data_IF_142731587678
#
_entry.id   IF_142731587678
#
_cell.length_a   1.000
_cell.length_b   1.000
_cell.length_c   1.000
_cell.angle_alpha   90.00
_cell.angle_beta   90.00
_cell.angle_gamma   90.00
#
_symmetry.space_group_name_H-M   'P 1'
#
loop_
_entity.id
_entity.type
_entity.pdbx_description
1 polymer ?
#
# COMPACT_ATOMS: atom_id res chain seq x y z
N UNK A 1 -62.78 30.97 -43.63
CA UNK A 1 -63.53 29.90 -44.19
C UNK A 1 -62.93 28.75 -43.70
N UNK A 2 -63.62 27.44 -43.80
CA UNK A 2 -62.68 26.25 -43.22
C UNK A 2 -62.03 25.53 -42.03
N UNK A 3 -62.75 25.12 -41.33
CA UNK A 3 -62.33 24.10 -40.39
C UNK A 3 -61.81 22.51 -41.15
N UNK A 4 -60.84 22.03 -40.31
CA UNK A 4 -60.66 20.66 -40.51
C UNK A 4 -59.73 20.27 -39.36
N UNK A 5 -60.42 18.93 -39.13
CA UNK A 5 -60.75 18.10 -37.93
C UNK A 5 -59.04 17.06 -37.79
N UNK A 6 -58.80 16.95 -36.46
CA UNK A 6 -58.19 15.99 -35.88
C UNK A 6 -57.25 14.55 -36.64
N UNK A 7 -56.05 14.38 -35.79
CA UNK A 7 -56.32 12.85 -36.06
C UNK A 7 -54.84 12.56 -34.75
N UNK A 8 -54.82 11.93 -33.17
CA UNK A 8 -53.84 11.45 -32.80
C UNK A 8 -53.55 9.80 -33.14
N UNK A 9 -52.28 10.00 -33.40
CA UNK A 9 -51.32 8.29 -33.15
C UNK A 9 -50.57 8.27 -32.29
N UNK A 10 -50.64 7.66 -31.39
CA UNK A 10 -49.50 6.78 -30.57
C UNK A 10 -49.06 5.55 -30.75
N UNK A 11 -47.87 6.17 -30.91
CA UNK A 11 -46.90 4.45 -31.03
C UNK A 11 -45.82 4.63 -30.75
N UNK A 12 -45.46 3.56 -29.30
CA UNK A 12 -44.41 2.93 -28.78
C UNK A 12 -43.59 1.89 -29.58
N UNK A 13 -42.27 1.47 -29.81
CA UNK A 13 -41.86 0.52 -28.73
C UNK A 13 -40.39 0.45 -28.78
N UNK A 14 -40.42 0.23 -27.51
CA UNK A 14 -39.07 -0.58 -26.84
C UNK A 14 -37.81 -0.63 -27.32
N UNK A 15 -36.62 0.66 -26.79
CA UNK A 15 -35.44 -0.19 -26.67
C UNK A 15 -35.29 -1.19 -25.35
N UNK A 16 -34.93 -2.25 -25.52
CA UNK A 16 -34.36 -3.12 -24.78
C UNK A 16 -33.17 -2.80 -24.14
N UNK A 17 -32.56 -2.34 -23.09
CA UNK A 17 -31.64 -2.29 -22.60
C UNK A 17 -30.91 -3.26 -22.03
N UNK A 18 -29.94 -4.01 -22.68
CA UNK A 18 -29.33 -4.99 -22.87
C UNK A 18 -28.37 -4.66 -21.46
N UNK A 19 -28.42 -5.23 -20.11
CA UNK A 19 -27.59 -5.08 -18.88
C UNK A 19 -26.68 -6.18 -19.50
N UNK A 20 -25.49 -5.70 -19.90
CA UNK A 20 -24.32 -6.06 -19.75
C UNK A 20 -23.85 -6.81 -18.03
N UNK A 21 -24.47 -7.58 -17.63
CA UNK A 21 -23.55 -8.78 -17.08
C UNK A 21 -22.20 -9.09 -17.03
N UNK A 22 -21.27 -7.35 -16.50
CA UNK A 22 -20.03 -7.45 -16.62
C UNK A 22 -19.38 -8.77 -15.48
N UNK A 23 -18.81 -10.01 -16.08
CA UNK A 23 -19.07 -10.88 -14.89
C UNK A 23 -17.79 -10.45 -14.03
N UNK A 24 -17.31 -10.72 -12.91
CA UNK A 24 -16.82 -11.14 -11.70
C UNK A 24 -15.42 -11.81 -12.12
N UNK A 25 -14.95 -11.44 -13.34
CA UNK A 25 -13.42 -12.02 -13.78
C UNK A 25 -12.55 -11.74 -12.17
N UNK A 26 -12.22 -12.62 -11.91
CA UNK A 26 -11.21 -12.47 -10.65
C UNK A 26 -10.03 -12.33 -11.66
N UNK A 27 -9.56 -11.01 -11.81
CA UNK A 27 -8.71 -10.40 -12.71
C UNK A 27 -7.28 -10.20 -11.90
N UNK A 28 -6.24 -10.93 -11.78
CA UNK A 28 -4.58 -10.49 -11.68
C UNK A 28 -4.44 -8.32 -12.35
N UNK A 29 -3.75 -8.24 -11.60
CA UNK A 29 -3.37 -6.79 -11.85
C UNK A 29 -3.24 -6.62 -13.13
N UNK A 30 -3.60 -5.37 -14.14
CA UNK A 30 -3.19 -5.15 -15.34
C UNK A 30 -1.91 -4.89 -15.32
N UNK A 31 -1.34 -5.50 -16.94
CA UNK A 31 0.25 -5.07 -17.09
C UNK A 31 0.60 -3.76 -16.95
N UNK A 32 0.03 -2.91 -17.22
CA UNK A 32 0.19 -1.56 -17.04
C UNK A 32 0.47 -1.02 -15.26
N UNK A 33 -0.66 -1.45 -14.14
CA UNK A 33 -0.27 -1.31 -13.37
C UNK A 33 1.01 -1.90 -12.59
N UNK A 34 1.42 -3.60 -12.66
CA UNK A 34 2.32 -4.01 -12.92
C UNK A 34 3.73 -3.66 -13.08
N UNK A 35 4.03 -2.75 -14.06
CA UNK A 35 4.88 -2.66 -15.38
C UNK A 35 5.22 -1.27 -14.25
N UNK A 36 4.45 -0.28 -12.89
CA UNK A 36 4.43 0.40 -11.89
C UNK A 36 5.70 0.14 -10.72
N UNK A 37 5.58 -1.28 -11.07
CA UNK A 37 6.57 -2.25 -9.48
C UNK A 37 8.12 -1.76 -10.52
N UNK A 38 9.03 -1.62 -9.46
CA UNK A 38 10.34 -1.32 -9.14
C UNK A 38 10.26 -0.37 -10.38
N UNK A 39 9.86 0.28 -10.69
CA UNK A 39 9.33 1.60 -11.13
C UNK A 39 9.97 3.19 -10.47
N UNK A 40 9.14 4.26 -11.11
CA UNK A 40 9.46 5.40 -10.58
C UNK A 40 8.22 5.66 -9.69
N UNK A 41 6.98 5.19 -9.93
CA UNK A 41 5.65 4.90 -9.21
C UNK A 41 5.86 4.30 -7.88
N UNK A 42 6.31 2.87 -7.57
CA UNK A 42 5.93 1.77 -7.36
C UNK A 42 7.48 1.11 -6.58
N UNK A 43 7.78 1.20 -5.58
CA UNK A 43 8.49 -0.07 -5.32
C UNK A 43 8.07 -1.27 -5.26
N UNK A 44 9.33 -2.22 -5.28
CA UNK A 44 8.76 -3.56 -5.99
C UNK A 44 7.84 -4.66 -5.35
N UNK A 45 7.45 -3.71 -3.91
CA UNK A 45 6.65 -3.85 -2.81
C UNK A 45 5.23 -3.33 -2.88
N UNK A 46 5.21 -2.51 -3.49
CA UNK A 46 4.17 -1.76 -4.18
C UNK A 46 3.80 -0.58 -3.35
N UNK A 47 4.73 -0.12 -2.57
CA UNK A 47 4.99 1.01 -1.62
C UNK A 47 4.89 2.29 -2.83
N UNK A 48 4.88 3.73 -2.07
CA UNK A 48 4.89 4.95 -3.29
C UNK A 48 6.59 5.39 -2.70
N UNK A 49 6.74 5.45 -3.81
CA UNK A 49 8.36 5.68 -3.97
C UNK A 49 8.69 7.36 -4.03
N UNK A 50 7.88 8.04 -4.29
CA UNK A 50 7.93 9.43 -4.01
C UNK A 50 8.10 9.76 -2.76
N UNK A 51 8.96 11.18 -2.35
CA UNK A 51 8.89 11.84 -1.02
C UNK A 51 7.13 12.19 -0.46
N UNK A 52 6.91 12.46 0.53
CA UNK A 52 5.78 12.69 1.01
C UNK A 52 5.41 14.34 0.61
N UNK A 53 4.55 15.48 0.52
CA UNK A 53 4.22 16.36 0.41
C UNK A 53 4.91 17.53 1.27
N UNK A 54 4.53 16.66 2.87
CA UNK A 54 5.14 17.62 4.22
C UNK A 54 6.86 17.58 4.64
N UNK A 55 7.58 16.42 3.30
CA UNK A 55 8.54 16.32 3.50
C UNK A 55 9.64 15.77 4.80
N UNK A 56 8.85 14.84 5.14
CA UNK A 56 8.84 14.37 6.66
C UNK A 56 9.23 13.07 5.74
N UNK A 57 9.08 12.37 5.11
CA UNK A 57 9.57 10.85 4.66
C UNK A 57 9.91 11.30 2.96
N UNK A 58 11.66 10.99 3.00
CA UNK A 58 12.07 11.07 1.55
C UNK A 58 11.89 10.43 0.67
N UNK A 59 11.99 10.41 -0.25
CA UNK A 59 11.86 9.55 -1.64
C UNK A 59 12.22 7.86 -1.39
N UNK A 60 12.52 6.71 -1.68
CA UNK A 60 13.08 5.90 -1.49
C UNK A 60 13.90 5.63 -2.83
N UNK A 61 15.23 5.37 -2.36
CA UNK A 61 16.34 5.70 -3.47
C UNK A 61 16.98 4.41 -3.48
N UNK A 62 16.10 2.83 -3.66
CA UNK A 62 16.74 1.57 -3.53
C UNK A 62 17.00 0.82 -1.95
N UNK A 63 17.30 1.49 -0.63
CA UNK A 63 17.39 1.03 0.21
C UNK A 63 19.22 0.73 0.49
N UNK A 64 19.44 0.25 1.35
CA UNK A 64 20.82 0.17 1.69
C UNK A 64 21.60 -0.89 0.81
N UNK A 65 22.54 -0.35 0.06
CA UNK A 65 23.27 -0.88 -0.63
C UNK A 65 24.16 -2.08 -0.69
N UNK A 66 25.07 -1.75 0.74
CA UNK A 66 25.62 -2.89 1.49
C UNK A 66 25.20 -2.65 2.79
N UNK A 67 25.78 -4.09 3.28
CA UNK A 67 25.36 -3.71 5.00
C UNK A 67 26.22 -2.43 5.86
N UNK A 68 25.62 -2.00 6.71
CA UNK A 68 26.28 -0.92 7.19
C UNK A 68 27.86 -1.53 7.45
N UNK A 69 28.84 -0.02 7.69
CA UNK A 69 30.13 -0.75 8.26
C UNK A 69 30.54 -1.00 9.77
N UNK A 70 29.49 -1.13 10.33
CA UNK A 70 29.53 -1.42 12.06
C UNK A 70 28.95 -3.24 11.68
N UNK A 71 28.55 -3.53 10.64
CA UNK A 71 27.71 -5.37 10.27
C UNK A 71 29.23 -5.73 10.35
N UNK A 72 29.56 -6.55 11.02
CA UNK A 72 30.72 -7.66 10.18
C UNK A 72 30.21 -9.02 9.98
N UNK A 73 29.01 -9.39 9.87
CA UNK A 73 28.38 -10.82 9.65
C UNK A 73 28.04 -11.80 10.98
N UNK A 74 27.21 -12.46 10.95
CA UNK A 74 27.09 -13.57 12.25
C UNK A 74 26.21 -13.06 13.33
N UNK A 75 26.11 -11.80 13.20
CA UNK A 75 25.76 -11.39 14.95
C UNK A 75 24.23 -10.38 14.25
N UNK A 76 23.65 -9.66 15.55
CA UNK A 76 22.65 -8.96 14.90
C UNK A 76 22.77 -7.64 14.35
N UNK A 77 22.00 -6.72 13.35
CA UNK A 77 22.09 -6.07 12.77
C UNK A 77 22.63 -4.84 13.40
N UNK A 78 23.30 -4.25 13.45
CA UNK A 78 23.80 -3.22 13.92
C UNK A 78 22.96 -1.49 13.24
N UNK A 79 22.94 -0.82 14.46
CA UNK A 79 22.05 0.36 13.90
C UNK A 79 23.25 1.21 13.08
N UNK A 80 22.48 1.27 11.36
CA UNK A 80 23.02 2.22 10.28
C UNK A 80 22.99 3.81 10.67
N UNK A 81 22.26 3.98 11.43
CA UNK A 81 22.11 5.63 11.82
C UNK A 81 22.70 6.10 13.40
N UNK A 82 23.74 5.45 13.77
CA UNK A 82 23.95 5.86 15.41
C UNK A 82 24.11 6.90 15.87
N UNK A 83 24.40 7.58 14.71
CA UNK A 83 23.85 9.68 15.47
C UNK A 83 22.67 9.94 15.06
N UNK A 84 21.92 9.42 14.76
CA UNK A 84 20.31 9.75 14.64
C UNK A 84 20.01 10.83 16.24
N UNK A 85 19.05 11.62 15.75
CA UNK A 85 18.46 12.20 17.37
C UNK A 85 17.10 12.35 17.12
N UNK A 86 16.32 12.28 17.51
CA UNK A 86 14.83 12.39 18.36
C UNK A 86 14.96 13.84 17.70
N UNK A 87 13.75 14.13 16.85
CA UNK A 87 13.27 15.28 16.33
C UNK A 87 12.74 15.92 17.21
N UNK A 88 11.95 15.21 17.77
CA UNK A 88 10.75 15.73 19.07
C UNK A 88 11.03 14.43 19.75
N UNK A 89 9.86 14.51 21.21
CA UNK A 89 9.47 13.48 21.62
C UNK A 89 7.76 13.86 22.25
N UNK A 90 7.29 12.86 21.93
CA UNK A 90 5.82 12.97 22.48
C UNK A 90 5.81 12.58 23.90
N UNK A 91 4.92 13.23 24.99
CA UNK A 91 4.72 13.17 26.31
C UNK A 91 3.54 13.27 26.37
N UNK A 92 3.34 12.72 27.20
CA UNK A 92 1.43 13.36 28.14
C UNK A 92 1.35 14.69 28.09
N UNK A 93 1.97 15.78 27.87
CA UNK A 93 1.81 17.05 28.00
C UNK A 93 1.36 18.09 26.63
N UNK A 94 2.26 16.86 25.35
CA UNK A 94 1.98 17.27 24.05
C UNK A 94 1.14 16.68 23.29
N UNK A 95 1.04 15.28 23.87
CA UNK A 95 -0.01 14.11 23.39
C UNK A 95 -1.19 15.08 21.94
N UNK A 96 -1.95 15.61 22.95
CA UNK A 96 -3.12 16.38 22.21
C UNK A 96 -2.78 17.17 21.13
N UNK A 97 -1.45 18.08 20.82
CA UNK A 97 -1.19 18.22 19.53
C UNK A 97 -0.70 17.13 18.17
N UNK A 98 -0.71 16.08 19.15
CA UNK A 98 -0.68 14.73 17.33
C UNK A 98 -1.37 13.62 17.34
N UNK A 99 -2.42 14.23 18.39
CA UNK A 99 -4.08 12.80 17.78
C UNK A 99 -4.10 12.02 17.18
N UNK A 100 -4.33 13.18 16.10
CA UNK A 100 -4.71 12.51 14.43
C UNK A 100 -3.30 11.86 13.95
N UNK A 101 -2.47 11.70 14.63
CA UNK A 101 -1.31 10.89 13.96
C UNK A 101 -1.02 9.53 15.13
N UNK A 102 -1.72 9.46 16.42
CA UNK A 102 -1.99 8.43 16.88
C UNK A 102 -3.07 7.40 17.09
N UNK A 103 -3.05 5.87 16.89
CA UNK A 103 -3.87 5.20 17.19
C UNK A 103 -4.86 5.32 18.14
N UNK A 104 -6.22 4.79 19.36
CA UNK A 104 -6.09 4.78 19.98
C UNK A 104 -5.66 4.14 21.43
N UNK A 105 -4.89 2.86 20.87
CA UNK A 105 -4.27 2.51 21.98
C UNK A 105 -2.85 3.40 22.30
N UNK A 106 -2.25 3.97 21.23
CA UNK A 106 -0.91 4.73 21.75
C UNK A 106 -1.70 6.03 22.64
N UNK A 107 -2.69 6.56 22.53
CA UNK A 107 -3.06 7.38 23.37
C UNK A 107 -3.49 6.53 24.28
N UNK A 108 -4.20 5.47 24.60
CA UNK A 108 -4.44 4.92 25.89
C UNK A 108 -3.01 5.19 26.89
N UNK A 109 -2.41 4.43 26.23
CA UNK A 109 -0.82 4.46 26.94
C UNK A 109 -0.04 5.71 27.24
N UNK A 110 -0.38 6.93 26.85
CA UNK A 110 0.04 8.14 27.48
C UNK A 110 -0.76 8.26 28.43
N UNK A 111 -2.39 8.14 28.60
CA UNK A 111 -3.01 8.30 29.76
C UNK A 111 -2.73 7.34 30.95
N UNK A 112 -2.29 6.07 30.46
CA UNK A 112 -2.13 5.37 31.57
C UNK A 112 -0.52 5.39 32.64
N UNK A 113 -0.24 5.79 31.28
CA UNK A 113 1.58 6.09 31.76
C UNK A 113 2.12 7.77 31.72
N UNK A 114 1.90 8.58 32.32
CA UNK A 114 1.89 9.45 31.70
C UNK A 114 3.29 10.24 32.15
N UNK A 115 3.88 9.92 33.35
CA UNK A 115 4.89 9.73 33.61
C UNK A 115 6.20 9.49 33.05
N UNK A 116 5.88 7.94 32.37
CA UNK A 116 6.77 6.68 31.48
C UNK A 116 7.31 7.02 30.65
N UNK A 117 5.81 6.80 29.62
CA UNK A 117 5.41 6.67 28.33
C UNK A 117 6.32 8.06 27.41
N UNK A 118 6.95 7.93 26.34
CA UNK A 118 7.63 8.81 25.73
C UNK A 118 7.71 7.79 24.32
N UNK A 119 7.30 8.72 23.39
CA UNK A 119 7.38 8.40 22.36
C UNK A 119 8.66 9.56 21.75
N UNK A 120 9.86 8.96 21.59
CA UNK A 120 10.86 9.69 20.87
C UNK A 120 10.25 9.55 19.13
N UNK A 121 10.25 10.67 18.45
CA UNK A 121 10.54 11.07 17.10
C UNK A 121 11.35 10.99 16.35
N UNK A 122 11.82 10.18 15.02
CA UNK A 122 13.28 10.36 14.42
C UNK A 122 12.96 10.77 12.97
N UNK A 123 13.99 11.03 12.57
CA UNK A 123 13.86 11.26 10.89
C UNK A 123 13.85 10.00 10.24
N UNK A 124 12.51 10.06 9.11
CA UNK A 124 12.51 8.98 8.52
C UNK A 124 13.44 7.85 7.46
N UNK A 125 14.20 6.92 7.65
CA UNK A 125 14.85 6.36 7.27
C UNK A 125 14.27 5.24 6.10
N UNK A 126 14.36 5.37 4.55
CA UNK A 126 14.04 4.11 4.08
C UNK A 126 15.06 3.13 3.54
N UNK A 127 15.19 2.27 4.20
CA UNK A 127 16.33 1.91 4.22
C UNK A 127 16.45 0.20 3.70
N UNK A 128 15.08 -0.49 3.56
CA UNK A 128 14.34 -1.31 3.13
C UNK A 128 15.33 -2.05 1.51
N UNK A 129 15.58 -3.03 1.56
CA UNK A 129 15.97 -3.45 0.43
C UNK A 129 15.66 -4.73 -0.34
N UNK A 130 15.03 -4.69 -1.25
CA UNK A 130 14.37 -6.71 -1.28
C UNK A 130 15.90 -6.78 -2.55
N UNK A 131 15.91 -8.40 -2.26
CA UNK A 131 17.35 -8.96 -3.27
C UNK A 131 16.43 -8.80 -4.27
N UNK A 132 17.30 -9.01 -5.27
CA UNK A 132 16.74 -9.05 -7.21
C UNK A 132 16.11 -10.03 -7.58
N UNK A 133 16.13 -11.39 -7.26
CA UNK A 133 15.35 -12.21 -7.27
C UNK A 133 14.27 -12.62 -6.82
N UNK A 134 13.76 -12.24 -5.33
CA UNK A 134 12.28 -12.17 -4.94
C UNK A 134 11.80 -10.57 -5.76
N UNK A 135 12.44 -9.87 -5.72
CA UNK A 135 11.80 -8.56 -6.38
C UNK A 135 11.50 -9.04 -7.90
N UNK A 136 12.33 -10.34 -8.64
CA UNK A 136 11.72 -10.60 -10.00
C UNK A 136 10.37 -11.11 -9.53
N UNK A 137 10.51 -12.35 -8.73
CA UNK A 137 9.58 -13.48 -8.00
C UNK A 137 7.84 -12.67 -7.91
N UNK A 138 8.24 -11.15 -7.35
CA UNK A 138 6.77 -10.36 -6.53
C UNK A 138 6.40 -9.88 -7.76
N UNK A 139 7.69 -9.51 -8.99
CA UNK A 139 7.07 -9.06 -10.10
C UNK A 139 5.83 -10.10 -10.81
N UNK A 140 6.35 -11.14 -11.20
CA UNK A 140 5.86 -12.35 -11.46
C UNK A 140 4.38 -12.33 -10.98
N UNK A 141 4.58 -12.53 -9.58
CA UNK A 141 2.70 -12.72 -8.36
C UNK A 141 2.05 -11.79 -8.92
N UNK A 142 2.18 -10.52 -9.55
CA UNK A 142 1.75 -9.47 -9.28
C UNK A 142 0.83 -9.37 -10.87
N UNK A 143 1.14 -10.14 -11.99
CA UNK A 143 0.43 -10.79 -12.79
C UNK A 143 -0.52 -11.94 -13.16
N UNK A 144 0.17 -12.86 -12.22
CA UNK A 144 -0.41 -14.53 -12.06
C UNK A 144 -0.82 -15.02 -10.83
N UNK A 145 -0.70 -14.61 -9.33
CA UNK A 145 -0.98 -15.36 -8.34
C UNK A 145 -2.41 -14.62 -8.50
N UNK A 146 -3.13 -15.63 -7.61
CA UNK A 146 -4.83 -15.38 -7.69
C UNK A 146 -4.80 -16.14 -6.32
N UNK A 147 -5.84 -15.47 -5.32
CA UNK A 147 -6.46 -15.91 -4.45
C UNK A 147 -7.46 -16.98 -4.74
N UNK A 148 -7.66 -18.15 -3.86
CA UNK A 148 -8.38 -19.30 -4.01
C UNK A 148 -9.22 -19.69 -3.08
N UNK A 149 -10.84 -19.52 -2.91
CA UNK A 149 -11.58 -19.24 -1.57
C UNK A 149 -10.68 -18.75 -0.29
N UNK A 150 -10.66 -19.14 0.73
CA UNK A 150 -11.01 -18.05 1.85
C UNK A 150 -9.25 -17.85 2.42
N UNK A 151 -8.65 -19.06 2.26
CA UNK A 151 -7.38 -18.67 2.23
C UNK A 151 -6.36 -19.54 1.48
N UNK A 152 -6.59 -19.77 0.06
CA UNK A 152 -5.58 -20.39 -0.74
C UNK A 152 -5.31 -19.17 -1.88
N UNK A 153 -4.06 -19.70 -2.43
CA UNK A 153 -3.19 -18.90 -3.91
C UNK A 153 -3.24 -20.05 -4.33
N UNK A 154 -3.46 -19.47 -5.83
CA UNK A 154 -2.34 -20.55 -6.86
C UNK A 154 -1.84 -19.88 -7.94
N UNK A 155 -1.10 -20.29 -8.80
CA UNK A 155 0.14 -19.40 -9.33
C UNK A 155 1.02 -18.61 -8.82
N UNK A 156 1.42 -18.79 -7.50
CA UNK A 156 2.30 -18.15 -6.75
C UNK A 156 3.71 -18.07 -7.15
N UNK A 157 4.39 -17.48 -6.93
CA UNK A 157 6.06 -17.97 -7.09
C UNK A 157 6.52 -17.60 -5.81
N UNK A 158 6.97 -18.82 -5.24
CA UNK A 158 7.76 -19.08 -3.62
C UNK A 158 8.51 -18.06 -3.53
N UNK A 159 8.61 -16.88 -2.59
CA UNK A 159 9.31 -16.32 -2.14
C UNK A 159 9.33 -15.13 -2.13
N UNK A 160 8.22 -14.57 -3.35
CA UNK A 160 7.61 -13.32 -3.70
C UNK A 160 6.87 -12.75 -2.86
N UNK A 161 6.29 -11.62 -3.41
CA UNK A 161 5.52 -10.83 -2.43
C UNK A 161 4.08 -11.52 -3.62
N UNK A 162 3.30 -11.91 -2.72
CA UNK A 162 2.20 -12.57 -3.63
C UNK A 162 0.86 -11.54 -4.49
N UNK A 163 0.68 -10.80 -3.96
CA UNK A 163 -0.09 -9.59 -3.78
C UNK A 163 0.49 -8.26 -4.08
N UNK A 164 2.08 -7.66 -4.51
CA UNK A 164 2.70 -6.48 -4.23
C UNK A 164 1.27 -4.96 -4.61
N UNK A 165 0.87 -5.70 -5.41
CA UNK A 165 -1.09 -4.07 -5.67
C UNK A 165 -2.06 -5.34 -5.16
N UNK A 166 -2.28 -5.22 -3.54
CA UNK A 166 -3.51 -5.62 -3.31
C UNK A 166 -4.79 -5.23 -3.68
N UNK A 167 -5.65 -5.86 -4.35
CA UNK A 167 -6.78 -4.99 -4.75
C UNK A 167 -8.35 -4.90 -3.50
N UNK A 168 -7.51 -5.95 -2.69
CA UNK A 168 -8.83 -6.23 -1.29
C UNK A 168 -8.32 -6.47 0.21
N UNK A 169 -8.74 -6.76 0.87
CA UNK A 169 -8.39 -6.82 2.06
C UNK A 169 -8.12 -8.66 2.34
N UNK A 170 -8.60 -9.43 1.81
CA UNK A 170 -7.99 -10.43 1.44
C UNK A 170 -6.61 -10.82 0.90
N UNK A 171 -6.20 -9.69 0.00
CA UNK A 171 -4.80 -10.00 -0.87
C UNK A 171 -3.72 -9.39 -0.18
N UNK A 172 -4.48 -8.61 0.84
CA UNK A 172 -3.63 -7.83 1.78
C UNK A 172 -3.39 -8.50 2.92
N UNK A 173 -4.11 -9.41 3.34
CA UNK A 173 -3.35 -10.26 4.17
C UNK A 173 -2.39 -11.03 4.42
N UNK A 174 -2.75 -11.65 2.50
CA UNK A 174 -1.67 -12.20 2.83
C UNK A 174 -0.17 -11.98 2.70
N UNK A 175 0.24 -10.71 2.45
CA UNK A 175 1.32 -9.90 2.30
C UNK A 175 2.25 -9.99 3.73
N UNK A 176 1.90 -10.44 4.64
CA UNK A 176 2.52 -10.42 6.54
C UNK A 176 3.63 -11.59 6.17
#
# INVERSE_FOLDING_TARGET
MMIKTQQTSISLPGIVLSIMMAGFANAKVPEEQAAKLGGSELTVTGAEVAANKEGTIPAYEGGLKSPPDCYKGGEFLCDPFPDDKPLFTITADNVAQYQDKLSPGQLAMFEKYPETYRMPVYPTCRTFRMPEHIAELTKKNALKTQPVGPTGMKNYELQGYPFPIPNNGLEAIWNH
#
